data_IF_069306725486
#
_entry.id   IF_069306725486
#
_cell.length_a   1.000
_cell.length_b   1.000
_cell.length_c   1.000
_cell.angle_alpha   90.00
_cell.angle_beta   90.00
_cell.angle_gamma   90.00
#
_symmetry.space_group_name_H-M   'P 1'
#
loop_
_entity.id
_entity.type
_entity.pdbx_description
1 polymer ?
#
# COMPACT_ATOMS: atom_id res chain seq x y z
N UNK A 1 14.89 -28.65 -39.80
CA UNK A 1 14.92 -27.02 -39.50
C UNK A 1 14.66 -26.71 -37.93
N UNK A 2 15.05 -27.54 -36.74
CA UNK A 2 14.59 -27.88 -35.90
C UNK A 2 15.21 -26.92 -35.05
N UNK A 3 15.97 -25.73 -35.09
CA UNK A 3 16.53 -24.90 -34.92
C UNK A 3 15.90 -23.36 -34.56
N UNK A 4 14.96 -23.27 -35.56
CA UNK A 4 13.98 -21.91 -35.51
C UNK A 4 13.02 -22.00 -34.53
N UNK A 5 12.75 -23.12 -33.63
CA UNK A 5 11.64 -23.12 -32.90
C UNK A 5 12.09 -23.15 -31.49
N UNK A 6 13.35 -23.86 -31.68
CA UNK A 6 14.50 -24.23 -30.19
C UNK A 6 14.60 -22.08 -29.61
N UNK A 7 15.00 -21.49 -30.74
CA UNK A 7 15.42 -20.33 -30.71
C UNK A 7 14.41 -19.27 -30.28
N UNK A 8 13.01 -19.70 -30.26
CA UNK A 8 11.62 -18.76 -29.75
C UNK A 8 11.88 -19.11 -27.91
N UNK A 9 12.14 -20.13 -27.73
CA UNK A 9 11.60 -20.63 -26.68
C UNK A 9 13.03 -20.46 -25.65
N UNK A 10 14.15 -20.39 -26.15
CA UNK A 10 14.92 -19.49 -25.16
C UNK A 10 15.17 -18.19 -24.81
N UNK A 11 14.46 -17.41 -24.91
CA UNK A 11 14.46 -15.53 -25.47
C UNK A 11 13.06 -15.13 -24.74
N UNK A 12 11.84 -15.63 -24.62
CA UNK A 12 11.22 -15.03 -23.56
C UNK A 12 11.09 -15.13 -22.30
N UNK A 13 11.81 -14.76 -21.46
CA UNK A 13 11.88 -14.96 -20.04
C UNK A 13 10.18 -15.08 -20.07
N UNK A 14 9.64 -15.43 -18.95
CA UNK A 14 8.31 -15.41 -18.55
C UNK A 14 7.91 -13.86 -17.92
N UNK A 15 8.61 -12.92 -18.78
CA UNK A 15 8.36 -11.22 -18.63
C UNK A 15 6.69 -11.11 -18.13
N UNK A 16 6.06 -11.09 -19.19
CA UNK A 16 4.41 -10.82 -19.44
C UNK A 16 3.54 -11.55 -17.92
N UNK A 17 4.00 -12.61 -17.63
CA UNK A 17 3.02 -13.97 -16.74
C UNK A 17 3.98 -13.03 -15.35
N UNK A 18 4.96 -13.05 -15.46
CA UNK A 18 5.78 -12.42 -14.43
C UNK A 18 5.20 -10.90 -13.63
N UNK A 19 4.97 -9.99 -15.07
CA UNK A 19 4.52 -8.52 -14.99
C UNK A 19 3.41 -8.69 -13.99
N UNK A 20 2.31 -9.92 -14.97
CA UNK A 20 1.11 -9.79 -14.53
C UNK A 20 0.98 -10.17 -12.90
N UNK A 21 1.81 -11.10 -12.58
CA UNK A 21 1.63 -11.54 -11.27
C UNK A 21 2.41 -10.72 -10.50
N UNK A 22 3.39 -10.14 -10.33
CA UNK A 22 3.78 -8.75 -9.90
C UNK A 22 2.63 -7.47 -9.63
N UNK A 23 2.31 -7.55 -10.89
CA UNK A 23 1.20 -6.64 -10.63
C UNK A 23 -0.36 -6.70 -10.07
N UNK A 24 -0.40 -8.21 -9.79
CA UNK A 24 -1.49 -8.48 -9.00
C UNK A 24 -1.13 -8.35 -7.59
N UNK A 25 -0.34 -8.90 -7.03
CA UNK A 25 0.62 -8.65 -5.59
C UNK A 25 0.49 -7.51 -5.21
N UNK A 26 1.06 -5.98 -6.21
CA UNK A 26 0.81 -4.80 -6.06
C UNK A 26 -0.18 -4.53 -5.95
N UNK A 27 -1.47 -4.74 -6.69
CA UNK A 27 -2.87 -4.90 -6.54
C UNK A 27 -3.36 -5.06 -5.11
N UNK A 28 -3.25 -6.16 -4.99
CA UNK A 28 -3.80 -6.80 -3.63
C UNK A 28 -2.96 -5.60 -2.42
N UNK A 29 -1.72 -5.17 -2.53
CA UNK A 29 -1.21 -4.30 -1.70
C UNK A 29 -1.63 -2.89 -1.71
N UNK A 30 -1.97 -2.52 -2.46
CA UNK A 30 -2.88 -1.43 -2.94
C UNK A 30 -4.13 -1.39 -2.02
N UNK A 31 -4.84 -2.28 -2.51
CA UNK A 31 -6.22 -3.24 -1.83
C UNK A 31 -5.82 -2.67 -0.51
N UNK A 32 -4.71 -3.46 -0.32
CA UNK A 32 -4.69 -3.24 1.62
C UNK A 32 -4.44 -2.08 1.88
N UNK A 33 -3.58 -1.00 1.33
CA UNK A 33 -3.31 0.18 2.08
C UNK A 33 -4.59 1.68 1.74
N UNK A 34 -5.24 1.01 1.00
CA UNK A 34 -6.50 1.92 0.83
C UNK A 34 -7.24 1.10 2.04
N UNK A 35 -7.72 -0.16 2.22
CA UNK A 35 -8.31 -0.44 3.17
C UNK A 35 -8.13 0.33 4.84
N UNK A 36 -6.22 0.09 5.13
CA UNK A 36 -5.97 0.52 6.37
C UNK A 36 -6.50 2.54 6.45
N UNK A 37 -6.20 3.33 4.67
CA UNK A 37 -6.50 4.32 4.62
C UNK A 37 -8.38 5.01 5.07
N UNK A 38 -9.02 4.05 4.89
CA UNK A 38 -10.55 4.39 5.11
C UNK A 38 -10.86 3.66 6.68
N UNK A 39 -9.40 2.89 7.33
CA UNK A 39 -9.85 2.89 8.66
C UNK A 39 -9.21 3.82 9.13
N UNK A 40 -8.48 4.42 9.12
CA UNK A 40 -7.69 6.20 9.47
C UNK A 40 -9.31 6.98 9.38
N UNK A 41 -9.67 6.95 8.04
CA UNK A 41 -10.77 8.29 7.79
C UNK A 41 -11.43 8.39 8.97
N UNK A 42 -12.25 6.81 8.98
CA UNK A 42 -13.49 6.54 10.14
C UNK A 42 -12.81 6.47 11.18
N UNK A 43 -11.66 6.64 11.62
CA UNK A 43 -11.12 7.20 13.23
C UNK A 43 -10.88 8.49 12.87
N UNK A 44 -10.17 8.91 12.25
CA UNK A 44 -10.71 10.88 12.01
C UNK A 44 -11.75 10.75 12.66
N UNK A 45 -13.33 10.49 11.48
CA UNK A 45 -14.35 10.96 12.11
C UNK A 45 -15.19 10.70 13.40
N UNK A 46 -14.68 9.45 14.01
CA UNK A 46 -15.33 9.20 15.15
C UNK A 46 -14.41 10.02 15.90
N UNK A 47 -13.24 10.30 16.12
CA UNK A 47 -12.69 11.56 17.15
C UNK A 47 -12.71 12.68 17.30
N UNK A 48 -13.62 13.32 15.95
CA UNK A 48 -14.31 14.71 15.62
C UNK A 48 -15.71 14.50 16.26
N UNK A 49 -16.20 13.42 16.11
CA UNK A 49 -17.56 13.35 16.43
C UNK A 49 -18.15 12.86 17.54
N UNK A 50 -17.34 12.08 18.40
CA UNK A 50 -17.31 11.06 19.45
C UNK A 50 -16.51 11.58 20.87
N UNK A 51 -15.55 12.69 20.69
CA UNK A 51 -14.58 13.11 21.50
C UNK A 51 -14.42 14.30 21.21
N UNK A 52 -15.21 15.22 20.18
CA UNK A 52 -15.23 16.86 20.25
C UNK A 52 -13.90 17.35 20.17
N UNK A 53 -12.78 16.82 19.55
CA UNK A 53 -11.21 16.91 19.15
C UNK A 53 -11.25 18.03 18.32
N UNK A 54 -10.46 19.28 18.29
CA UNK A 54 -10.75 20.13 17.55
C UNK A 54 -9.69 19.14 16.30
N UNK A 55 -9.56 20.18 15.23
CA UNK A 55 -8.82 19.06 14.13
C UNK A 55 -6.98 19.02 14.39
N UNK A 56 -6.21 20.08 15.18
CA UNK A 56 -4.91 20.19 15.02
C UNK A 56 -5.04 18.77 16.35
N UNK A 57 -6.06 18.64 17.22
CA UNK A 57 -5.63 17.26 18.38
C UNK A 57 -5.97 15.99 17.48
N UNK A 58 -6.47 15.84 16.91
CA UNK A 58 -6.87 14.80 16.07
C UNK A 58 -5.85 14.70 15.15
N UNK A 59 -5.22 15.97 14.09
CA UNK A 59 -4.07 15.43 13.36
C UNK A 59 -2.73 15.10 14.51
N UNK A 60 -2.44 15.80 15.49
CA UNK A 60 -1.42 15.51 16.00
C UNK A 60 -1.85 14.05 16.89
N UNK A 61 -2.71 13.34 16.78
CA UNK A 61 -3.16 12.29 17.68
C UNK A 61 -2.48 11.03 16.46
N UNK A 62 -3.21 11.56 15.39
CA UNK A 62 -2.88 10.56 13.84
C UNK A 62 -1.60 10.02 13.71
N UNK A 63 -1.06 11.63 14.04
CA UNK A 63 0.68 11.75 13.41
C UNK A 63 1.53 10.56 14.42
N UNK A 64 1.00 10.54 15.88
CA UNK A 64 1.18 9.85 16.67
C UNK A 64 0.88 8.31 17.05
N UNK A 65 0.01 8.56 16.17
CA UNK A 65 -0.63 7.04 16.03
C UNK A 65 0.20 6.13 15.26
N UNK A 66 0.05 6.74 13.96
CA UNK A 66 0.68 6.58 12.60
C UNK A 66 2.33 5.86 12.93
N UNK A 67 3.09 7.07 13.83
CA UNK A 67 4.51 7.24 14.38
C UNK A 67 4.77 5.89 15.17
N UNK A 68 3.83 5.19 15.80
CA UNK A 68 3.94 4.37 16.85
C UNK A 68 3.38 3.01 16.00
N UNK A 69 2.58 2.75 14.81
CA UNK A 69 2.97 1.54 14.23
C UNK A 69 3.56 1.33 14.13
N UNK A 70 3.97 -0.53 14.02
CA UNK A 70 5.20 -1.55 13.85
C UNK A 70 5.64 -1.23 12.31
N UNK A 71 7.08 -1.34 12.46
CA UNK A 71 8.37 -1.05 11.11
C UNK A 71 7.60 -2.53 9.85
N UNK A 72 6.75 -3.22 10.19
CA UNK A 72 5.76 -4.30 9.82
C UNK A 72 4.49 -3.52 8.97
N UNK A 73 4.13 -2.76 9.50
CA UNK A 73 2.95 -1.71 8.57
C UNK A 73 3.53 -1.03 7.82
N UNK A 74 4.54 0.15 8.66
CA UNK A 74 5.40 0.73 7.67
C UNK A 74 5.80 0.61 6.17
N UNK A 75 6.47 -0.92 6.51
CA UNK A 75 7.13 -1.72 5.31
C UNK A 75 5.85 -2.20 4.60
N UNK A 76 4.94 -2.30 4.80
CA UNK A 76 3.32 -2.62 3.86
C UNK A 76 2.62 -1.70 3.25
N UNK A 77 2.75 -0.09 4.10
CA UNK A 77 1.84 0.39 3.56
C UNK A 77 2.49 2.21 2.99
N UNK A 78 3.30 1.70 2.16
CA UNK A 78 4.11 2.51 1.61
C UNK A 78 3.98 4.00 2.15
N UNK A 79 3.91 4.42 3.41
CA UNK A 79 3.83 5.53 3.94
C UNK A 79 4.41 6.91 3.36
N UNK A 80 4.69 7.28 2.26
CA UNK A 80 5.39 8.34 2.06
C UNK A 80 4.68 9.56 2.60
N UNK A 81 5.34 9.62 3.54
CA UNK A 81 4.99 10.89 4.90
C UNK A 81 5.29 11.65 4.03
N UNK A 82 4.05 12.77 3.19
CA UNK A 82 4.04 14.30 2.98
C UNK A 82 4.88 14.86 3.68
N UNK A 83 5.91 15.21 3.24
CA UNK A 83 6.88 16.33 4.17
C UNK A 83 5.86 17.66 3.54
N UNK A 84 4.89 17.72 3.77
CA UNK A 84 5.16 19.30 3.51
C UNK A 84 5.95 20.14 3.56
#
# INVERSE_FOLDING_TARGET
>A
MMLSLESRNNQAPRTLGNLFYICCDEMQDISFTQAVLLIIDLLRQSLVDFLFLSEQQVNAFLNHFCASLSLIFKKRLKFSICES
#
